data_IF_696494413690
#
_entry.id   IF_696494413690
#
_cell.length_a   1.000
_cell.length_b   1.000
_cell.length_c   1.000
_cell.angle_alpha   90.00
_cell.angle_beta   90.00
_cell.angle_gamma   90.00
#
_symmetry.space_group_name_H-M   'P 1'
#
loop_
_entity.id
_entity.type
_entity.pdbx_description
1 polymer ?
#
# COMPACT_ATOMS: atom_id res chain seq x y z
N UNK A 1 -31.74 -9.94 -1.32
CA UNK A 1 -30.42 -10.62 -0.83
C UNK A 1 -29.51 -11.06 -1.91
N UNK A 2 -29.95 -12.21 -3.13
CA UNK A 2 -28.99 -12.59 -3.93
C UNK A 2 -28.88 -12.03 -5.24
N UNK A 3 -29.44 -10.69 -5.37
CA UNK A 3 -29.27 -9.43 -6.36
C UNK A 3 -27.45 -8.43 -5.94
N UNK A 4 -27.68 -8.65 -4.54
CA UNK A 4 -26.58 -7.75 -4.14
C UNK A 4 -25.41 -8.27 -4.09
N UNK A 5 -25.49 -9.57 -3.82
CA UNK A 5 -24.13 -10.33 -3.52
C UNK A 5 -23.75 -10.77 -5.37
N UNK A 6 -24.50 -11.31 -5.76
CA UNK A 6 -23.46 -11.23 -7.74
C UNK A 6 -22.99 -9.92 -7.98
N UNK A 7 -23.83 -8.96 -7.33
CA UNK A 7 -23.40 -7.49 -7.94
C UNK A 7 -22.06 -7.20 -7.12
N UNK A 8 -22.18 -7.54 -5.95
CA UNK A 8 -20.85 -7.38 -5.14
C UNK A 8 -19.24 -8.50 -5.60
N UNK A 9 -19.70 -9.62 -5.80
CA UNK A 9 -18.82 -11.07 -6.80
C UNK A 9 -18.15 -10.23 -8.17
N UNK A 10 -19.32 -9.43 -8.73
CA UNK A 10 -18.70 -9.25 -10.15
C UNK A 10 -18.35 -8.10 -9.89
N UNK A 11 -18.19 -6.80 -8.86
CA UNK A 11 -17.05 -5.74 -8.59
C UNK A 11 -15.79 -6.33 -8.16
N UNK A 12 -16.20 -7.16 -7.64
CA UNK A 12 -14.88 -8.05 -6.89
C UNK A 12 -13.40 -8.58 -8.31
N UNK A 13 -14.65 -9.43 -9.42
CA UNK A 13 -13.94 -9.80 -10.26
C UNK A 13 -13.45 -8.61 -11.00
N UNK A 14 -14.01 -7.61 -11.11
CA UNK A 14 -13.79 -6.29 -11.81
C UNK A 14 -12.37 -5.78 -11.06
N UNK A 15 -12.30 -5.26 -10.04
CA UNK A 15 -11.27 -4.98 -8.92
C UNK A 15 -9.86 -6.01 -9.21
N UNK A 16 -10.03 -7.56 -9.17
CA UNK A 16 -8.96 -7.98 -9.44
C UNK A 16 -8.62 -8.61 -10.78
N UNK A 17 -9.42 -8.18 -11.60
CA UNK A 17 -9.16 -7.83 -13.65
C UNK A 17 -7.98 -6.59 -13.77
N UNK A 18 -8.84 -5.57 -13.15
CA UNK A 18 -7.87 -4.35 -13.19
C UNK A 18 -6.90 -4.34 -12.50
N UNK A 19 -6.26 -5.06 -11.27
CA UNK A 19 -4.83 -5.19 -10.52
C UNK A 19 -4.44 -6.22 -11.67
N UNK A 20 -4.85 -7.48 -12.08
CA UNK A 20 -3.91 -8.08 -12.19
C UNK A 20 -3.42 -7.51 -13.33
N UNK A 21 -4.14 -7.03 -14.28
CA UNK A 21 -3.50 -6.43 -15.63
C UNK A 21 -2.39 -5.33 -15.72
N UNK A 22 -3.13 -4.28 -14.97
CA UNK A 22 -2.24 -3.12 -14.23
C UNK A 22 -0.91 -3.49 -13.82
N UNK A 23 -0.59 -4.93 -12.69
CA UNK A 23 0.56 -5.74 -12.24
C UNK A 23 1.54 -6.24 -13.70
N UNK A 24 0.53 -6.56 -14.42
CA UNK A 24 1.69 -7.23 -16.02
C UNK A 24 2.13 -5.90 -16.31
N UNK A 25 1.03 -5.14 -16.45
CA UNK A 25 1.58 -3.78 -17.74
C UNK A 25 3.08 -2.63 -16.64
N UNK A 26 2.89 -3.03 -14.74
CA UNK A 26 3.55 -2.43 -14.59
C UNK A 26 5.19 -3.14 -14.11
N UNK A 27 4.87 -4.56 -14.47
CA UNK A 27 6.24 -5.89 -14.12
C UNK A 27 6.63 -5.60 -15.79
N UNK A 28 6.11 -5.56 -17.01
CA UNK A 28 6.77 -5.02 -18.20
C UNK A 28 7.97 -4.98 -18.44
N UNK A 29 9.23 -5.66 -18.35
CA UNK A 29 10.68 -5.98 -18.67
C UNK A 29 10.96 -4.41 -19.87
N UNK A 30 10.23 -4.73 -20.71
CA UNK A 30 10.35 -4.53 -22.11
C UNK A 30 9.70 -2.93 -22.00
N UNK A 31 9.76 -2.31 -23.19
CA UNK A 31 9.16 -0.83 -23.10
C UNK A 31 7.37 -0.83 -23.10
N UNK A 32 6.76 -0.37 -21.65
CA UNK A 32 5.53 -0.94 -21.83
C UNK A 32 4.77 -0.31 -23.12
N UNK A 33 4.12 -1.89 -23.59
CA UNK A 33 3.44 -1.33 -25.20
C UNK A 33 2.42 -0.53 -24.54
N UNK A 34 2.67 0.82 -26.41
CA UNK A 34 1.14 1.83 -25.81
C UNK A 34 -0.07 0.44 -25.56
N UNK A 35 0.11 -0.60 -26.91
CA UNK A 35 -1.45 -1.50 -26.73
C UNK A 35 -1.50 -1.98 -26.03
N UNK A 36 -0.66 -2.54 -25.09
CA UNK A 36 -0.92 -2.74 -23.49
C UNK A 36 -1.94 -1.75 -22.42
N UNK A 37 -2.01 -0.25 -22.90
CA UNK A 37 -2.56 0.37 -21.97
C UNK A 37 -3.28 0.88 -22.62
N UNK A 38 -3.66 0.59 -23.85
CA UNK A 38 -4.95 0.48 -24.53
C UNK A 38 -5.93 -0.28 -24.49
N UNK A 39 -5.04 -1.65 -24.79
CA UNK A 39 -6.04 -2.65 -23.86
C UNK A 39 -7.00 -2.34 -22.41
N UNK A 40 -6.38 -2.14 -21.69
CA UNK A 40 -6.36 -1.70 -20.47
C UNK A 40 -7.42 -0.11 -19.95
N UNK A 41 -7.63 0.90 -20.73
CA UNK A 41 -8.50 1.78 -21.32
C UNK A 41 -9.84 1.24 -22.29
N UNK A 42 -9.79 0.10 -22.62
CA UNK A 42 -10.60 -0.34 -23.38
C UNK A 42 -11.40 -1.15 -22.34
N UNK A 43 -10.54 -1.83 -21.61
CA UNK A 43 -11.31 -2.55 -20.42
C UNK A 43 -12.40 -1.43 -19.12
N UNK A 44 -11.64 -0.45 -19.15
CA UNK A 44 -12.31 0.32 -18.22
C UNK A 44 -13.59 1.38 -18.88
N UNK A 45 -13.72 1.21 -20.18
CA UNK A 45 -14.64 1.77 -21.30
C UNK A 45 -15.76 0.44 -20.81
N UNK A 46 -15.50 -0.89 -21.21
CA UNK A 46 -16.19 -1.97 -21.25
C UNK A 46 -16.89 -1.98 -19.93
N UNK A 47 -16.28 -1.73 -18.67
CA UNK A 47 -16.70 -1.92 -17.63
C UNK A 47 -17.58 -1.03 -16.92
N UNK A 48 -17.33 0.36 -17.71
CA UNK A 48 -18.20 1.75 -17.48
C UNK A 48 -17.71 2.37 -16.33
N UNK A 49 -16.60 2.12 -15.55
CA UNK A 49 -16.25 2.55 -14.48
C UNK A 49 -16.47 3.97 -13.88
N UNK A 50 -16.63 5.16 -14.67
CA UNK A 50 -17.02 5.93 -13.95
C UNK A 50 -18.56 6.35 -13.74
N UNK A 51 -19.47 4.87 -14.36
CA UNK A 51 -20.75 4.82 -14.16
C UNK A 51 -20.98 4.59 -12.26
N UNK A 52 -19.60 3.27 -11.85
CA UNK A 52 -20.18 2.72 -10.62
C UNK A 52 -18.67 3.45 -9.70
N UNK A 53 -19.35 4.48 -8.54
CA UNK A 53 -18.90 5.14 -7.81
C UNK A 53 -18.08 4.02 -6.93
N UNK A 54 -18.76 3.19 -6.29
CA UNK A 54 -17.53 2.26 -4.96
C UNK A 54 -16.51 1.47 -5.93
N UNK A 55 -17.10 0.67 -7.58
CA UNK A 55 -15.76 0.62 -8.14
C UNK A 55 -14.74 1.30 -8.43
N UNK A 56 -15.00 2.50 -8.91
CA UNK A 56 -13.90 3.40 -9.03
C UNK A 56 -13.07 3.70 -8.20
N UNK A 57 -13.59 3.97 -6.78
CA UNK A 57 -13.15 4.40 -5.31
C UNK A 57 -12.14 3.34 -5.42
N UNK A 58 -12.49 1.76 -5.31
CA UNK A 58 -12.33 1.03 -5.21
C UNK A 58 -11.00 1.26 -5.74
N UNK A 59 -10.65 1.08 -7.00
CA UNK A 59 -9.89 1.37 -8.05
C UNK A 59 -8.91 2.41 -8.10
N UNK A 60 -8.96 3.73 -8.04
CA UNK A 60 -8.19 4.74 -7.19
C UNK A 60 -7.88 4.03 -5.80
N UNK A 61 -7.57 3.07 -5.03
CA UNK A 61 -7.08 2.86 -3.58
C UNK A 61 -5.87 1.76 -4.17
N UNK A 62 -6.42 0.83 -5.03
CA UNK A 62 -5.47 -0.02 -5.65
C UNK A 62 -4.13 0.83 -6.19
N UNK A 63 -4.53 1.86 -7.09
CA UNK A 63 -3.52 3.00 -7.86
C UNK A 63 -2.60 3.64 -6.68
N UNK A 64 -3.45 3.95 -5.53
CA UNK A 64 -2.61 4.49 -4.21
C UNK A 64 -1.66 3.68 -3.93
N UNK A 65 -1.99 2.34 -3.66
CA UNK A 65 -1.24 1.31 -2.87
C UNK A 65 -0.05 0.78 -4.38
N UNK A 66 -0.64 0.86 -5.46
CA UNK A 66 0.72 0.12 -6.04
C UNK A 66 1.93 1.43 -6.24
N UNK A 67 0.99 2.39 -6.20
CA UNK A 67 2.42 3.52 -6.49
C UNK A 67 3.41 3.33 -5.28
N UNK A 68 2.86 3.17 -4.04
CA UNK A 68 3.88 2.47 -2.98
C UNK A 68 4.70 1.37 -3.25
N UNK A 69 4.22 0.73 -3.82
CA UNK A 69 5.13 -0.60 -3.99
C UNK A 69 6.07 -0.68 -4.81
N UNK A 70 5.43 0.37 -5.81
CA UNK A 70 6.13 0.50 -7.32
C UNK A 70 7.37 1.22 -6.86
N UNK A 71 7.21 2.26 -5.91
CA UNK A 71 8.50 3.23 -5.56
C UNK A 71 9.52 1.97 -4.79
N UNK A 72 9.66 1.09 -4.72
CA UNK A 72 10.56 0.17 -3.71
C UNK A 72 11.21 -0.47 -4.63
N UNK A 73 11.57 -0.51 -5.70
CA UNK A 73 12.60 -0.79 -6.90
C UNK A 73 13.47 0.20 -7.17
N UNK A 74 14.57 -0.39 -7.66
CA UNK A 74 15.55 0.30 -8.05
C UNK A 74 15.14 1.63 -8.91
N UNK A 75 15.64 2.94 -8.89
CA UNK A 75 15.19 4.17 -9.33
C UNK A 75 14.79 4.45 -10.96
N UNK A 76 15.28 3.51 -11.86
CA UNK A 76 14.89 3.74 -12.93
C UNK A 76 13.88 2.76 -13.02
N UNK A 77 13.40 1.90 -12.50
CA UNK A 77 12.36 1.18 -12.98
C UNK A 77 11.58 1.32 -12.12
N UNK A 78 11.42 2.44 -10.55
CA UNK A 78 10.41 2.85 -10.04
C UNK A 78 10.05 4.08 -10.66
N UNK A 79 10.78 4.73 -11.50
CA UNK A 79 10.13 5.95 -12.54
C UNK A 79 9.24 5.72 -13.01
N UNK A 80 9.81 4.63 -14.31
CA UNK A 80 8.87 4.44 -15.37
C UNK A 80 7.61 3.63 -14.95
N UNK A 81 7.45 3.02 -13.55
CA UNK A 81 6.17 2.39 -12.95
C UNK A 81 5.31 3.64 -12.80
N UNK A 82 5.79 4.30 -11.82
CA UNK A 82 5.36 5.64 -11.29
C UNK A 82 4.63 6.87 -12.51
N UNK A 83 6.01 6.72 -13.81
CA UNK A 83 5.18 7.53 -14.84
C UNK A 83 4.12 6.65 -15.72
N UNK A 84 4.27 5.35 -15.64
CA UNK A 84 2.57 4.68 -15.94
C UNK A 84 1.51 4.80 -15.03
N UNK A 85 1.44 5.14 -14.12
CA UNK A 85 0.66 5.15 -13.08
C UNK A 85 -0.02 6.80 -13.05
N UNK A 86 0.83 7.45 -13.65
CA UNK A 86 0.52 8.88 -13.87
C UNK A 86 0.17 8.74 -15.27
N UNK A 87 -0.27 8.29 -16.09
CA UNK A 87 -0.18 8.33 -17.61
C UNK A 87 -2.14 7.55 -17.65
N UNK A 88 -2.47 6.53 -16.34
CA UNK A 88 -3.18 6.05 -16.07
C UNK A 88 -4.08 7.10 -15.53
N UNK A 89 -3.94 7.68 -14.56
CA UNK A 89 -4.36 9.16 -13.58
C UNK A 89 -4.90 9.76 -14.79
N UNK A 90 -3.79 10.41 -15.44
CA UNK A 90 -4.42 10.71 -16.57
C UNK A 90 -5.19 11.07 -17.84
N UNK A 91 -5.52 9.88 -17.71
CA UNK A 91 -6.44 9.33 -18.97
C UNK A 91 -7.84 9.28 -18.01
N UNK A 92 -7.66 8.85 -16.52
CA UNK A 92 -8.76 8.75 -15.62
C UNK A 92 -9.23 10.18 -15.71
N UNK A 93 -8.43 11.29 -15.94
CA UNK A 93 -8.99 12.47 -15.69
C UNK A 93 -9.77 12.95 -17.02
N UNK A 94 -9.09 12.56 -18.17
CA UNK A 94 -9.56 13.31 -19.67
C UNK A 94 -11.01 12.22 -19.79
N UNK A 95 -11.03 10.82 -19.95
CA UNK A 95 -11.77 10.25 -20.34
C UNK A 95 -12.59 9.60 -20.02
N UNK A 96 -12.56 9.40 -18.24
CA UNK A 96 -13.06 8.90 -17.30
C UNK A 96 -13.94 10.07 -15.80
N UNK A 97 -14.09 11.07 -16.57
CA UNK A 97 -14.71 12.02 -15.78
C UNK A 97 -14.61 12.08 -14.32
N UNK A 98 -13.23 11.55 -14.25
CA UNK A 98 -12.80 11.46 -12.81
C UNK A 98 -12.72 12.83 -11.63
N UNK A 99 -13.01 14.41 -12.39
CA UNK A 99 -13.10 15.02 -11.70
C UNK A 99 -14.98 15.37 -11.63
N UNK A 100 -15.72 14.78 -12.31
CA UNK A 100 -17.32 14.86 -12.19
C UNK A 100 -17.32 13.77 -11.11
N UNK A 101 -17.08 12.90 -11.13
CA UNK A 101 -17.65 11.84 -10.15
C UNK A 101 -17.40 11.79 -8.82
N UNK A 102 -16.21 12.53 -8.93
CA UNK A 102 -15.43 12.34 -7.47
C UNK A 102 -15.43 13.95 -6.86
N UNK A 103 -15.80 14.37 -5.77
CA UNK A 103 -15.50 15.56 -5.16
C UNK A 103 -14.12 15.85 -4.56
N UNK A 104 -13.49 16.94 -4.28
CA UNK A 104 -12.54 17.26 -4.30
C UNK A 104 -11.99 16.73 -3.00
N UNK A 105 -13.05 16.77 -1.58
CA UNK A 105 -13.13 16.13 -0.26
C UNK A 105 -12.91 14.42 -0.40
N UNK A 106 -13.17 13.78 -1.53
CA UNK A 106 -13.54 12.43 -1.59
C UNK A 106 -11.36 12.01 -1.75
N UNK A 107 -10.65 12.62 -2.38
CA UNK A 107 -9.60 12.60 -2.85
C UNK A 107 -8.52 11.75 -1.66
N UNK A 108 -8.63 13.01 -0.92
CA UNK A 108 -8.09 12.93 0.49
C UNK A 108 -7.52 11.76 1.17
N UNK A 109 -8.69 11.15 1.87
CA UNK A 109 -8.92 9.79 2.63
C UNK A 109 -8.88 8.70 1.98
N UNK A 110 -8.94 8.74 0.27
CA UNK A 110 -8.27 7.68 -0.93
C UNK A 110 -7.02 7.72 -0.79
N UNK A 111 -6.36 8.85 -0.64
CA UNK A 111 -4.96 8.98 -1.18
C UNK A 111 -3.87 9.95 -0.21
N UNK A 112 -4.46 10.38 1.08
CA UNK A 112 -3.85 11.08 2.42
C UNK A 112 -2.31 10.08 2.75
N UNK A 113 -1.88 8.81 2.15
CA UNK A 113 -0.77 7.91 2.50
C UNK A 113 -0.11 8.32 1.13
N UNK A 114 -1.06 9.00 0.13
CA UNK A 114 0.32 8.79 -0.86
C UNK A 114 0.41 10.10 -2.02
N UNK A 115 1.49 11.33 -1.16
CA UNK A 115 1.72 12.29 -1.60
C UNK A 115 1.46 12.50 -2.84
N UNK A 116 2.53 11.36 -3.35
CA UNK A 116 2.98 11.75 -4.62
C UNK A 116 1.83 11.72 -5.54
N UNK A 117 0.90 10.59 -5.95
CA UNK A 117 -0.55 11.37 -6.48
C UNK A 117 -1.07 12.03 -6.26
N UNK A 118 -1.82 12.61 -4.70
CA UNK A 118 -1.78 14.19 -4.33
C UNK A 118 -1.42 15.54 -4.84
N UNK A 119 0.18 15.15 -5.09
CA UNK A 119 0.53 16.44 -6.19
C UNK A 119 0.49 16.20 -7.64
N UNK A 120 0.61 15.02 -7.78
CA UNK A 120 0.35 14.75 -9.56
C UNK A 120 -1.29 15.54 -9.71
N UNK A 121 -2.12 15.27 -8.96
CA UNK A 121 -3.68 15.66 -8.90
C UNK A 121 -3.93 17.12 -8.68
N UNK A 122 -2.79 17.58 -7.69
CA UNK A 122 -3.08 19.56 -7.84
C UNK A 122 -2.31 19.62 -8.93
N UNK A 123 -1.30 19.14 -9.74
CA UNK A 123 -0.62 19.51 -11.04
C UNK A 123 -1.77 19.90 -11.93
N UNK A 124 -2.74 18.82 -11.52
CA UNK A 124 -3.90 18.68 -13.00
C UNK A 124 -4.75 19.24 -12.72
N UNK A 125 -4.67 20.22 -11.44
CA UNK A 125 -5.93 21.21 -11.12
C UNK A 125 -7.34 20.09 -10.83
N UNK A 126 -6.84 19.02 -10.56
CA UNK A 126 -8.16 18.05 -9.99
C UNK A 126 -8.50 18.56 -8.34
N UNK A 127 -7.82 18.80 -7.74
CA UNK A 127 -7.84 19.74 -6.12
C UNK A 127 -7.07 20.71 -6.48
N UNK A 128 -7.51 21.49 -5.50
CA UNK A 128 -7.32 23.05 -5.45
C UNK A 128 -6.20 22.57 -4.21
N UNK A 129 -5.68 23.95 -3.67
CA UNK A 129 -4.51 24.51 -2.99
C UNK A 129 -5.52 24.50 -1.38
N UNK A 130 -6.44 25.13 -1.46
CA UNK A 130 -7.43 25.31 0.10
C UNK A 130 -7.02 24.11 1.08
N UNK A 131 -7.30 22.92 -0.26
CA UNK A 131 -7.92 22.22 0.46
C UNK A 131 -6.45 20.63 0.53
N UNK A 132 -5.61 21.24 0.25
CA UNK A 132 -4.33 21.07 1.16
C UNK A 132 -4.20 21.29 2.58
N UNK A 133 -4.23 22.97 2.18
CA UNK A 133 -3.93 23.53 3.21
C UNK A 133 -4.74 23.08 4.38
N UNK A 134 -6.18 23.14 4.03
CA UNK A 134 -7.22 22.36 5.36
C UNK A 134 -6.56 21.24 6.01
N UNK A 135 -5.89 20.51 4.97
CA UNK A 135 -5.41 18.82 5.89
C UNK A 135 -4.17 19.72 6.75
N UNK A 136 -3.44 20.67 6.40
CA UNK A 136 -2.26 21.23 6.89
C UNK A 136 -2.68 22.01 8.18
N UNK A 137 -3.84 22.79 8.32
CA UNK A 137 -4.65 23.08 9.56
C UNK A 137 -4.49 22.11 10.33
N UNK A 138 -5.53 20.97 10.10
CA UNK A 138 -5.83 20.02 10.97
C UNK A 138 -4.77 18.99 11.44
N UNK A 139 -3.40 19.11 10.78
CA UNK A 139 -2.11 18.01 11.06
C UNK A 139 -1.60 18.86 12.77
N UNK A 140 -0.75 18.42 13.31
CA UNK A 140 -0.17 18.53 14.52
C UNK A 140 1.66 18.81 13.73
N UNK A 141 2.00 17.30 12.96
CA UNK A 141 3.44 17.39 12.46
C UNK A 141 3.46 18.40 11.40
N UNK A 142 4.59 18.53 10.77
CA UNK A 142 4.82 19.54 9.74
C UNK A 142 4.96 18.40 7.98
N UNK A 143 4.87 17.21 8.56
CA UNK A 143 5.67 16.77 7.06
C UNK A 143 4.71 17.16 5.70
N UNK A 144 3.51 17.08 6.54
CA UNK A 144 2.55 17.06 4.77
C UNK A 144 3.08 18.15 4.57
N UNK A 145 3.29 19.92 5.25
CA UNK A 145 3.33 20.77 4.35
C UNK A 145 4.82 20.93 4.24
N UNK A 146 5.80 20.67 4.54
CA UNK A 146 7.33 20.28 3.96
C UNK A 146 7.30 19.87 2.85
N UNK A 147 6.24 18.53 2.32
CA UNK A 147 5.72 18.21 1.39
C UNK A 147 5.24 18.76 0.48
N UNK A 148 4.55 20.00 0.32
CA UNK A 148 3.91 20.45 -0.28
C UNK A 148 4.12 22.18 -0.08
N UNK A 149 6.00 22.41 0.60
CA UNK A 149 6.60 23.67 0.48
C UNK A 149 6.33 24.84 -0.50
N UNK A 150 6.58 23.91 -1.50
CA UNK A 150 6.72 24.49 -2.91
C UNK A 150 5.76 24.97 -3.65
N UNK A 151 4.87 24.62 -3.62
CA UNK A 151 3.47 25.04 -4.01
C UNK A 151 3.02 26.60 -2.87
N UNK A 152 2.69 25.90 -1.89
CA UNK A 152 2.71 26.82 -0.73
C UNK A 152 2.68 27.95 -0.86
N UNK A 153 4.30 28.20 -0.74
CA UNK A 153 5.40 29.24 -0.69
C UNK A 153 4.78 30.02 -1.94
N UNK A 154 4.99 29.63 -3.38
CA UNK A 154 4.59 30.41 -4.40
C UNK A 154 3.39 30.97 -4.43
N UNK A 155 2.04 30.44 -3.67
CA UNK A 155 0.90 30.43 -4.26
C UNK A 155 0.08 31.11 -3.14
N UNK A 156 0.71 31.03 -1.68
CA UNK A 156 0.16 31.54 -0.52
C UNK A 156 1.28 31.48 0.38
N UNK A 157 1.42 33.25 -0.10
CA UNK A 157 2.77 33.26 0.92
C UNK A 157 2.21 33.47 2.49
N UNK A 158 0.90 33.72 2.65
CA UNK A 158 0.26 34.58 3.72
C UNK A 158 0.41 33.10 4.92
N UNK A 159 -0.38 32.12 4.16
CA UNK A 159 -0.50 30.89 4.94
C UNK A 159 0.83 30.15 4.69
N UNK A 160 1.76 30.42 4.08
CA UNK A 160 2.96 30.14 4.30
C UNK A 160 4.17 30.85 5.57
N UNK A 161 3.58 31.49 5.48
CA UNK A 161 4.65 32.51 6.85
C UNK A 161 3.85 31.82 7.86
N UNK A 162 2.67 31.55 8.25
CA UNK A 162 1.87 31.48 9.38
C UNK A 162 1.98 29.97 10.07
N UNK A 163 2.36 29.27 8.91
CA UNK A 163 2.60 27.75 8.56
C UNK A 163 3.35 27.43 9.36
N UNK A 164 4.98 28.26 8.44
CA UNK A 164 6.54 28.17 9.05
C UNK A 164 6.60 28.60 10.56
N UNK A 165 5.80 29.63 10.80
CA UNK A 165 5.68 30.35 12.38
C UNK A 165 4.72 29.57 13.32
N UNK A 166 3.78 28.55 13.10
CA UNK A 166 3.37 27.30 13.46
C UNK A 166 4.26 25.98 14.05
N UNK A 167 4.97 25.80 13.24
CA UNK A 167 5.96 24.33 13.15
C UNK A 167 7.32 24.96 13.56
N UNK A 168 7.67 26.06 14.21
CA UNK A 168 8.85 26.94 14.55
C UNK A 168 10.07 26.19 13.43
N UNK A 169 9.55 26.46 12.25
CA UNK A 169 10.50 26.30 10.83
C UNK A 169 11.09 27.76 10.75
N UNK A 170 12.12 27.88 10.45
CA UNK A 170 13.24 28.58 9.22
C UNK A 170 13.65 28.05 8.06
N UNK A 171 14.16 28.12 7.00
CA UNK A 171 14.91 28.24 5.92
C UNK A 171 16.09 27.22 6.36
N UNK A 172 16.50 27.44 6.85
CA UNK A 172 18.25 26.10 7.44
C UNK A 172 17.24 25.01 7.70
N UNK A 173 16.37 25.04 8.81
CA UNK A 173 15.29 23.87 9.39
C UNK A 173 15.21 22.93 8.10
N UNK A 174 14.22 23.43 7.10
CA UNK A 174 13.78 23.26 5.98
C UNK A 174 15.03 22.80 4.99
N UNK A 175 15.85 23.09 5.22
CA UNK A 175 16.92 22.61 3.59
C UNK A 175 17.44 21.24 4.72
N UNK A 176 17.68 21.37 6.16
CA UNK A 176 18.13 20.34 6.55
C UNK A 176 17.21 18.75 6.89
N UNK A 177 15.71 19.39 6.66
CA UNK A 177 14.51 18.36 6.48
C UNK A 177 14.67 17.64 5.22
N UNK A 178 15.13 18.47 4.43
CA UNK A 178 15.24 17.64 2.58
C UNK A 178 16.85 17.48 2.52
N UNK A 179 17.88 17.47 3.88
CA UNK A 179 18.95 16.96 3.71
C UNK A 179 19.98 17.74 2.32
N UNK A 180 19.64 18.90 2.55
CA UNK A 180 20.38 20.21 1.84
C UNK A 180 20.62 21.29 2.43
N UNK A 181 22.11 21.71 1.22
CA UNK A 181 22.97 22.93 2.39
C UNK A 181 22.56 24.13 1.81
N UNK A 182 21.59 24.20 0.77
CA UNK A 182 20.56 24.74 0.30
C UNK A 182 18.86 24.85 0.50
N UNK A 183 18.67 26.18 0.75
CA UNK A 183 16.74 26.70 0.53
C UNK A 183 16.58 26.78 -0.80
N UNK A 184 16.15 25.74 -1.97
CA UNK A 184 15.87 25.83 -2.86
C UNK A 184 14.92 25.38 -3.54
N UNK A 185 13.43 25.57 -3.70
CA UNK A 185 12.23 25.39 -4.33
C UNK A 185 12.49 24.84 -5.54
N UNK A 186 13.34 24.90 -6.33
CA UNK A 186 13.24 23.73 -8.00
C UNK A 186 14.19 22.62 -7.31
N UNK A 187 14.85 22.64 -6.38
CA UNK A 187 15.91 21.45 -5.82
C UNK A 187 14.68 20.55 -5.02
N UNK A 188 13.83 20.81 -4.24
CA UNK A 188 13.28 20.58 -3.31
C UNK A 188 12.27 19.80 -4.09
N UNK A 189 11.22 20.41 -5.29
CA UNK A 189 10.10 19.55 -6.27
C UNK A 189 11.04 18.40 -6.80
N UNK A 190 12.34 18.54 -6.95
CA UNK A 190 12.82 17.14 -7.77
C UNK A 190 13.33 16.22 -6.68
N UNK A 191 13.47 16.72 -5.83
CA UNK A 191 13.94 15.57 -4.72
C UNK A 191 12.61 14.90 -3.85
N UNK A 192 11.60 15.26 -3.53
CA UNK A 192 10.16 14.83 -3.78
C UNK A 192 9.69 14.21 -4.52
N UNK A 193 9.86 14.20 -6.01
CA UNK A 193 9.53 13.19 -6.57
C UNK A 193 9.99 11.73 -6.58
N UNK A 194 10.98 11.54 -5.93
CA UNK A 194 11.67 10.06 -5.66
C UNK A 194 10.78 9.47 -4.82
N UNK A 195 9.90 10.15 -3.62
CA UNK A 195 8.88 9.21 -3.11
C UNK A 195 9.88 9.14 -2.03
N UNK A 196 11.06 8.87 -1.53
CA UNK A 196 12.25 8.34 -0.73
C UNK A 196 13.10 9.22 -0.23
N UNK A 197 13.53 9.00 1.04
CA UNK A 197 14.49 9.44 2.04
C UNK A 197 15.42 9.82 1.15
N UNK A 198 15.83 11.44 1.33
CA UNK A 198 16.79 11.97 0.74
C UNK A 198 17.88 11.97 1.70
N UNK A 199 17.92 11.13 2.52
CA UNK A 199 19.02 11.14 3.21
C UNK A 199 20.41 10.44 2.77
N UNK A 200 21.49 11.01 2.88
CA UNK A 200 22.64 10.03 2.49
C UNK A 200 22.79 8.25 2.61
N UNK A 201 22.71 7.82 4.11
CA UNK A 201 22.73 6.30 3.77
C UNK A 201 21.93 6.33 3.06
N UNK A 202 20.02 6.62 3.03
CA UNK A 202 19.54 6.06 2.20
C UNK A 202 19.47 5.54 0.91
N UNK A 203 20.10 6.75 0.04
CA UNK A 203 20.30 6.82 -0.85
C UNK A 203 21.62 5.78 -1.57
N UNK A 204 22.40 5.66 -0.52
CA UNK A 204 23.46 4.92 -0.39
C UNK A 204 23.01 3.45 -0.77
N UNK A 205 21.99 2.77 0.20
CA UNK A 205 21.15 1.49 0.11
C UNK A 205 20.21 1.43 -0.62
N UNK A 206 19.29 2.29 -0.53
CA UNK A 206 18.39 2.34 -2.14
C UNK A 206 19.56 1.88 -3.57
N UNK A 207 20.67 2.55 -3.97
CA UNK A 207 21.39 2.04 -5.04
C UNK A 207 22.48 1.20 -4.77
N UNK A 208 22.36 0.36 -3.96
CA UNK A 208 23.16 -1.38 -3.45
C UNK A 208 24.74 -0.56 -3.75
N UNK A 209 24.83 0.79 -3.45
CA UNK A 209 26.36 0.88 -3.66
C UNK A 209 27.27 0.50 -2.77
N UNK A 210 28.03 -0.33 -2.41
CA UNK A 210 28.67 -0.92 -1.77
C UNK A 210 29.90 0.05 -1.32
N UNK A 211 30.78 0.77 -2.10
CA UNK A 211 32.09 1.48 -1.51
C UNK A 211 31.47 2.65 -1.04
N UNK A 212 30.37 3.26 -1.28
CA UNK A 212 29.73 4.67 -0.41
C UNK A 212 29.44 4.21 0.89
N UNK A 213 28.37 3.34 0.95
CA UNK A 213 28.12 1.97 2.41
C UNK A 213 29.04 1.99 3.18
N UNK A 214 30.58 1.53 2.83
CA UNK A 214 31.79 0.92 3.96
C UNK A 214 32.25 2.06 4.34
N UNK A 215 32.67 3.27 3.38
CA UNK A 215 33.03 4.64 3.78
C UNK A 215 32.14 4.86 4.54
N UNK A 216 30.78 5.32 4.37
CA UNK A 216 30.05 5.59 5.69
C UNK A 216 29.56 4.59 7.12
N UNK A 217 29.64 3.68 6.80
CA UNK A 217 29.53 3.20 8.42
C UNK A 217 30.92 2.79 8.62
N UNK A 218 32.03 3.25 8.29
CA UNK A 218 33.44 3.52 9.43
C UNK A 218 33.21 3.93 10.31
N UNK A 219 32.11 5.56 9.78
CA UNK A 219 32.12 6.53 10.66
C UNK A 219 31.55 5.77 12.08
N UNK A 220 30.77 4.88 11.85
CA UNK A 220 29.86 4.14 12.99
C UNK A 220 30.38 3.04 13.89
N UNK A 221 30.55 2.96 15.35
CA UNK A 221 30.79 1.33 15.59
C UNK A 221 29.56 0.73 15.48
N UNK A 222 28.24 1.06 15.29
CA UNK A 222 26.95 0.56 15.20
C UNK A 222 26.85 -0.13 14.02
N UNK A 223 26.29 -1.72 13.35
CA UNK A 223 25.79 -1.84 12.56
C UNK A 223 24.74 -2.00 12.21
N UNK A 224 23.65 -1.51 13.06
CA UNK A 224 22.60 -1.79 13.68
C UNK A 224 21.76 -0.26 13.54
N UNK A 225 22.41 0.79 13.30
CA UNK A 225 22.18 2.15 12.97
C UNK A 225 20.45 2.10 12.33
N UNK A 226 19.91 3.41 12.60
CA UNK A 226 18.49 3.24 11.69
C UNK A 226 18.46 4.04 11.16
N UNK A 227 17.67 4.12 9.79
CA UNK A 227 17.43 5.29 8.96
C UNK A 227 16.45 6.37 10.01
N UNK A 228 16.85 7.57 9.68
CA UNK A 228 15.74 8.58 10.47
C UNK A 228 14.52 8.58 9.25
N UNK A 229 13.05 8.72 9.93
CA UNK A 229 11.90 8.88 9.48
C UNK A 229 12.03 10.20 8.79
N UNK A 230 11.58 10.26 7.32
CA UNK A 230 11.35 11.19 6.35
C UNK A 230 9.88 11.51 5.77
N UNK A 231 10.00 12.90 5.82
CA UNK A 231 8.17 13.47 5.25
C UNK A 231 8.21 12.94 3.92
N UNK A 232 9.50 12.51 3.18
CA UNK A 232 9.47 11.92 1.61
C UNK A 232 9.52 10.45 1.38
N UNK A 233 9.70 9.57 2.54
CA UNK A 233 9.16 8.48 2.48
C UNK A 233 7.79 8.14 2.23
N UNK A 234 7.09 7.63 0.96
CA UNK A 234 5.68 7.34 1.31
C UNK A 234 5.34 6.13 1.57
N UNK A 235 6.48 5.09 1.87
CA UNK A 235 5.94 3.75 2.37
C UNK A 235 6.00 4.05 3.76
N UNK A 236 4.96 4.28 4.44
CA UNK A 236 4.35 3.54 5.88
C UNK A 236 5.19 2.82 6.40
N UNK A 237 5.28 1.66 5.94
CA UNK A 237 5.76 0.25 6.53
C UNK A 237 7.51 0.59 7.08
N UNK A 238 8.20 1.35 6.02
CA UNK A 238 9.15 1.72 6.25
C UNK A 238 9.37 2.89 7.60
N UNK A 239 8.68 3.99 7.01
CA UNK A 239 8.68 5.49 7.34
C UNK A 239 8.13 5.34 8.66
N UNK A 240 8.22 4.36 9.68
CA UNK A 240 7.49 4.40 11.03
C UNK A 240 8.24 5.28 12.33
N UNK A 241 7.63 6.10 12.35
CA UNK A 241 8.64 6.93 13.39
C UNK A 241 8.58 6.01 15.01
N UNK A 242 7.99 5.37 15.20
CA UNK A 242 8.19 4.97 16.67
C UNK A 242 9.21 3.28 16.34
N UNK A 243 9.15 2.59 15.25
CA UNK A 243 10.48 1.59 15.10
C UNK A 243 11.18 1.93 13.80
N UNK A 244 11.84 3.00 13.79
CA UNK A 244 12.48 3.14 12.39
C UNK A 244 13.13 1.53 12.08
N UNK A 245 13.48 1.61 10.46
CA UNK A 245 13.92 0.51 10.04
C UNK A 245 15.92 0.65 10.04
N UNK A 246 16.13 -0.27 10.79
CA UNK A 246 17.84 -0.11 10.89
C UNK A 246 18.39 -0.71 9.20
N UNK A 247 19.71 -0.51 9.52
CA UNK A 247 20.04 -0.84 7.82
C UNK A 247 19.80 -1.62 6.94
N UNK A 248 19.97 -2.98 7.81
CA UNK A 248 19.26 -4.04 7.27
C UNK A 248 17.87 -4.19 6.94
N UNK A 249 17.09 -3.96 7.74
CA UNK A 249 15.93 -3.77 7.28
C UNK A 249 15.51 -3.19 6.30
N UNK A 250 16.19 -1.56 5.91
CA UNK A 250 15.93 -0.95 5.21
C UNK A 250 16.72 -1.77 3.45
N UNK A 251 18.01 -2.11 3.76
CA UNK A 251 18.21 -3.13 2.89
C UNK A 251 17.24 -4.23 1.94
N UNK A 252 16.83 -5.09 3.00
CA UNK A 252 15.98 -6.45 2.64
C UNK A 252 14.91 -5.66 1.82
N UNK A 253 14.19 -4.32 2.71
CA UNK A 253 13.19 -3.63 1.84
C UNK A 253 13.70 -2.88 0.33
N UNK A 254 14.44 -2.58 -0.27
CA UNK A 254 14.98 -1.95 -1.13
C UNK A 254 15.83 -3.45 -1.95
N UNK A 255 15.88 -3.97 -1.80
CA UNK A 255 16.30 -5.67 -2.49
C UNK A 255 18.00 -5.62 -2.37
N UNK A 256 18.41 -4.67 -1.89
CA UNK A 256 20.25 -4.18 -1.67
C UNK A 256 20.64 -5.49 -1.35
N UNK A 257 21.21 -6.00 -2.18
CA UNK A 257 21.45 -7.76 -2.20
C UNK A 257 23.18 -7.31 -1.68
N UNK A 258 23.97 -6.72 -1.72
CA UNK A 258 24.98 -6.40 -1.56
C UNK A 258 25.68 -5.52 -0.08
N UNK A 259 24.73 -4.72 0.21
CA UNK A 259 24.59 -3.89 1.51
C UNK A 259 24.08 -5.51 2.36
N UNK A 260 22.76 -6.30 2.18
CA UNK A 260 22.35 -7.10 2.99
C UNK A 260 23.43 -8.20 3.58
N UNK A 261 24.02 -8.30 2.35
CA UNK A 261 25.01 -9.55 2.60
C UNK A 261 26.33 -8.89 3.48
N UNK A 262 26.48 -8.18 3.71
CA UNK A 262 27.78 -7.13 4.63
C UNK A 262 26.91 -7.34 5.90
N UNK A 263 25.67 -6.87 6.05
CA UNK A 263 24.98 -6.42 7.04
C UNK A 263 24.99 -7.78 7.89
N UNK A 264 24.58 -8.79 7.03
CA UNK A 264 24.28 -9.96 7.49
C UNK A 264 25.51 -10.70 8.07
N UNK A 265 26.50 -10.65 7.31
CA UNK A 265 27.84 -10.90 8.28
C UNK A 265 28.48 -10.61 8.94
N UNK A 266 28.22 -9.16 9.48
CA UNK A 266 28.32 -8.68 10.28
C UNK A 266 27.37 -8.87 11.61
N UNK A 267 26.34 -9.83 11.43
CA UNK A 267 25.70 -10.35 12.44
C UNK A 267 24.66 -8.80 12.60
N UNK A 268 24.05 -7.90 11.96
CA UNK A 268 23.19 -7.11 12.17
C UNK A 268 21.97 -7.76 12.87
N UNK A 269 20.97 -7.18 13.74
CA UNK A 269 19.84 -7.51 13.89
C UNK A 269 18.55 -7.87 12.85
N UNK A 270 18.29 -9.13 12.28
CA UNK A 270 17.05 -8.91 11.67
C UNK A 270 16.03 -8.88 12.37
N UNK A 271 14.56 -8.49 11.32
CA UNK A 271 13.40 -8.69 11.73
C UNK A 271 13.06 -8.72 10.15
N UNK A 272 12.05 -9.96 10.38
CA UNK A 272 12.02 -10.32 8.57
C UNK A 272 10.88 -9.71 8.07
N UNK A 273 10.05 -9.35 8.19
CA UNK A 273 8.88 -8.24 8.31
C UNK A 273 9.40 -7.49 7.17
N UNK A 274 10.55 -6.85 7.04
CA UNK A 274 11.43 -5.81 5.68
C UNK A 274 12.02 -6.64 4.25
N UNK A 275 12.42 -8.04 4.27
CA UNK A 275 12.19 -8.60 3.59
C UNK A 275 10.81 -9.04 2.37
N UNK A 276 10.16 -9.34 3.21
CA UNK A 276 9.22 -9.54 2.31
C UNK A 276 8.49 -7.67 2.15
N UNK A 277 8.51 -6.99 1.57
CA UNK A 277 8.21 -5.72 1.51
C UNK A 277 9.09 -5.51 0.30
N UNK A 278 10.55 -5.77 -0.17
CA UNK A 278 11.58 -5.68 -0.76
C UNK A 278 11.51 -6.93 -1.81
N UNK A 279 10.64 -8.17 -1.08
CA UNK A 279 10.33 -9.26 -2.22
C UNK A 279 11.77 -9.98 -2.79
N UNK A 280 12.62 -9.98 -2.50
CA UNK A 280 13.82 -10.08 -2.99
C UNK A 280 14.40 -11.69 -2.99
N UNK A 281 13.85 -12.52 -4.28
CA UNK A 281 14.16 -14.02 -3.82
C UNK A 281 15.60 -14.60 -3.41
N UNK A 282 16.46 -13.85 -3.50
CA UNK A 282 17.85 -14.25 -2.66
C UNK A 282 18.17 -13.91 -1.28
N UNK A 283 17.46 -12.64 -1.18
CA UNK A 283 17.89 -12.05 0.29
C UNK A 283 16.52 -13.33 1.30
N UNK A 284 15.37 -13.56 0.29
CA UNK A 284 14.81 -14.49 1.50
C UNK A 284 15.08 -15.93 1.76
N UNK A 285 15.71 -16.14 0.44
CA UNK A 285 16.58 -18.12 0.42
C UNK A 285 17.60 -17.97 1.58
N UNK A 286 18.65 -16.81 1.47
CA UNK A 286 19.40 -16.74 2.44
C UNK A 286 18.97 -16.62 3.73
N UNK A 287 17.57 -16.02 4.37
CA UNK A 287 17.14 -16.07 5.59
C UNK A 287 16.70 -16.94 6.14
N UNK A 288 15.95 -18.06 5.14
CA UNK A 288 15.59 -19.23 4.63
C UNK A 288 16.85 -20.34 5.15
N UNK A 289 17.95 -20.80 4.51
CA UNK A 289 18.94 -20.88 4.82
C UNK A 289 19.95 -21.01 5.84
N UNK A 290 20.30 -19.41 6.38
CA UNK A 290 21.67 -19.05 7.36
C UNK A 290 20.71 -18.48 8.70
N UNK A 291 19.92 -18.10 8.83
CA UNK A 291 19.03 -17.34 9.64
C UNK A 291 17.82 -18.27 10.48
N UNK A 292 17.92 -18.20 12.05
CA UNK A 292 16.79 -18.93 12.93
C UNK A 292 15.29 -18.24 12.30
N UNK A 293 15.40 -17.23 11.28
CA UNK A 293 14.05 -17.16 11.43
C UNK A 293 13.07 -17.82 10.32
N UNK A 294 11.67 -18.28 11.42
CA UNK A 294 10.47 -18.22 10.65
C UNK A 294 9.63 -17.39 10.13
N UNK A 295 9.05 -17.91 9.26
CA UNK A 295 8.04 -17.12 8.22
C UNK A 295 6.87 -17.96 8.48
N UNK A 296 5.82 -17.12 9.38
CA UNK A 296 4.47 -17.44 10.29
C UNK A 296 3.30 -16.84 8.99
N UNK A 297 2.03 -16.79 9.49
CA UNK A 297 1.16 -16.62 8.09
C UNK A 297 1.10 -14.78 8.10
N UNK A 298 1.17 -13.85 8.84
CA UNK A 298 1.50 -12.68 8.52
C UNK A 298 2.59 -12.21 7.49
N UNK A 299 3.76 -13.30 7.58
CA UNK A 299 4.94 -13.17 6.29
C UNK A 299 3.88 -13.36 4.99
N UNK A 300 3.18 -14.41 4.83
CA UNK A 300 2.08 -14.73 3.37
C UNK A 300 1.23 -13.38 3.11
N UNK A 301 1.15 -12.85 4.22
CA UNK A 301 -0.22 -11.48 4.45
C UNK A 301 0.27 -10.90 3.80
N UNK A 302 2.20 -10.36 4.45
CA UNK A 302 2.16 -8.85 4.03
C UNK A 302 3.19 -9.05 2.27
N UNK A 303 3.62 -10.47 1.85
CA UNK A 303 3.59 -10.81 0.87
C UNK A 303 2.77 -10.56 -0.46
N UNK A 304 1.51 -10.76 0.12
CA UNK A 304 0.01 -10.38 -0.88
C UNK A 304 -0.01 -8.80 -0.65
N UNK A 305 0.12 -7.99 0.73
CA UNK A 305 -0.12 -6.88 0.47
C UNK A 305 1.07 -6.22 -0.49
N UNK A 306 2.17 -6.25 -0.51
CA UNK A 306 3.65 -6.15 -1.58
C UNK A 306 3.34 -6.89 -2.20
N UNK A 307 2.56 -7.60 -3.14
CA UNK A 307 2.01 -7.94 -4.60
C UNK A 307 3.16 -8.71 -5.17
N UNK A 308 3.88 -9.58 -4.15
CA UNK A 308 4.74 -10.82 -4.49
C UNK A 308 3.83 -12.04 -4.24
N UNK A 309 3.34 -11.91 -5.12
CA UNK A 309 2.52 -13.15 -5.21
C UNK A 309 2.96 -14.86 -5.11
N UNK A 310 4.19 -14.80 -6.19
CA UNK A 310 4.63 -16.27 -6.09
C UNK A 310 5.58 -16.42 -4.94
N UNK A 311 5.98 -15.45 -3.77
CA UNK A 311 6.47 -15.24 -3.08
C UNK A 311 5.64 -15.71 -1.55
N UNK A 312 4.90 -15.33 -1.73
CA UNK A 312 3.30 -15.51 -1.14
C UNK A 312 2.99 -17.37 -1.32
N UNK A 313 2.95 -17.43 -2.24
CA UNK A 313 3.06 -19.07 -2.73
C UNK A 313 3.66 -19.79 -2.44
N UNK A 314 4.64 -19.33 -2.40
CA UNK A 314 6.21 -19.91 -1.97
C UNK A 314 5.88 -20.07 -0.38
N UNK A 315 5.86 -18.94 0.05
CA UNK A 315 5.43 -19.37 1.94
C UNK A 315 4.37 -20.04 2.11
N UNK A 316 3.08 -20.12 1.21
CA UNK A 316 2.49 -20.94 1.83
C UNK A 316 2.53 -22.35 1.29
N UNK A 317 2.91 -22.82 0.81
CA UNK A 317 3.70 -24.40 0.96
C UNK A 317 4.36 -24.74 1.51
N UNK A 318 4.75 -24.00 2.09
CA UNK A 318 6.21 -24.41 2.86
C UNK A 318 5.86 -24.26 4.32
N UNK A 319 5.10 -23.45 4.96
CA UNK A 319 4.86 -22.79 6.38
C UNK A 319 3.68 -23.90 6.96
N UNK A 320 3.71 -24.85 7.74
CA UNK A 320 2.88 -25.75 8.19
C UNK A 320 1.85 -24.76 8.79
N UNK A 321 0.33 -24.32 8.15
CA UNK A 321 -0.70 -23.68 8.29
C UNK A 321 -0.97 -24.10 9.87
N UNK A 322 -1.62 -23.53 11.03
CA UNK A 322 -2.32 -23.99 11.86
C UNK A 322 -3.49 -23.92 11.39
N UNK A 323 -4.03 -24.81 12.76
CA UNK A 323 -5.03 -25.84 12.25
C UNK A 323 -6.34 -24.38 12.34
N UNK A 324 -7.68 -24.77 11.52
CA UNK A 324 -8.88 -24.57 10.86
C UNK A 324 -9.28 -23.23 12.40
N UNK A 325 -8.81 -24.10 13.20
CA UNK A 325 -9.35 -23.29 14.63
C UNK A 325 -9.18 -21.66 14.81
N UNK A 326 -7.56 -21.69 14.73
CA UNK A 326 -6.66 -20.51 14.90
C UNK A 326 -6.36 -19.55 13.18
N UNK A 327 -7.32 -19.60 12.70
CA UNK A 327 -7.68 -18.40 11.78
C UNK A 327 -8.26 -17.58 12.11
N UNK A 328 -8.86 -17.96 13.31
CA UNK A 328 -9.52 -15.82 13.42
C UNK A 328 -8.43 -15.01 13.83
N UNK A 329 -7.29 -15.35 13.86
CA UNK A 329 -6.37 -14.43 13.20
C UNK A 329 -6.09 -13.84 11.54
N UNK A 330 -7.01 -14.49 10.65
CA UNK A 330 -7.23 -13.76 9.58
C UNK A 330 -8.18 -13.03 9.66
N UNK A 331 -9.42 -13.33 10.69
CA UNK A 331 -10.38 -12.15 10.30
C UNK A 331 -10.14 -10.84 10.88
N UNK A 332 -8.99 -10.50 11.50
CA UNK A 332 -8.21 -9.45 11.91
C UNK A 332 -7.29 -8.86 10.91
N UNK A 333 -6.98 -9.16 10.24
CA UNK A 333 -5.63 -9.03 8.94
C UNK A 333 -6.33 -9.09 7.51
N UNK A 334 -7.71 -10.09 7.33
CA UNK A 334 -8.21 -10.06 6.06
C UNK A 334 -8.56 -8.30 5.44
N UNK A 335 -8.68 -7.54 6.56
CA UNK A 335 -9.02 -6.28 6.33
C UNK A 335 -8.12 -5.67 5.47
N UNK A 336 -6.78 -6.36 5.42
CA UNK A 336 -5.74 -5.27 4.52
C UNK A 336 -5.21 -6.00 2.90
N UNK A 337 -5.98 -7.77 2.96
CA UNK A 337 -5.60 -8.45 2.01
C UNK A 337 -6.60 -8.17 0.79
N UNK A 338 -6.65 -7.12 0.04
CA UNK A 338 -7.55 -6.81 -1.39
C UNK A 338 -6.45 -7.93 -2.58
N UNK A 339 -6.98 -9.11 -2.37
CA UNK A 339 -6.66 -9.82 -3.46
C UNK A 339 -7.97 -11.06 -3.43
N UNK A 340 -8.76 -10.76 -4.56
CA UNK A 340 -9.93 -12.35 -4.87
C UNK A 340 -9.06 -13.54 -5.40
N UNK A 341 -8.05 -13.32 -6.24
CA UNK A 341 -7.11 -14.38 -6.30
C UNK A 341 -6.67 -15.24 -5.27
N UNK A 342 -6.73 -14.60 -3.83
CA UNK A 342 -6.36 -15.28 -2.62
C UNK A 342 -7.30 -16.22 -1.95
N UNK A 343 -8.29 -15.26 -2.35
CA UNK A 343 -9.74 -16.32 -2.16
C UNK A 343 -10.28 -16.89 -2.54
N UNK A 344 -10.50 -16.92 -4.24
CA UNK A 344 -10.23 -18.31 -4.89
C UNK A 344 -8.93 -19.49 -4.82
N UNK A 345 -7.61 -18.84 -4.23
CA UNK A 345 -7.09 -20.00 -4.18
C UNK A 345 -6.63 -20.77 -2.52
N UNK A 346 -7.17 -19.94 -1.86
CA UNK A 346 -7.33 -20.70 -0.74
C UNK A 346 -8.71 -21.52 -1.01
N UNK A 347 -10.19 -20.82 -1.52
CA UNK A 347 -10.92 -21.79 -2.04
C UNK A 347 -10.46 -23.39 -2.47
N UNK A 348 -9.53 -23.13 -3.59
CA UNK A 348 -9.31 -24.45 -4.26
C UNK A 348 -8.24 -25.01 -3.41
N UNK A 349 -7.69 -24.46 -2.71
CA UNK A 349 -6.64 -25.00 -1.96
C UNK A 349 -7.21 -26.47 -1.27
N UNK A 350 -8.38 -25.07 0.24
CA UNK A 350 -9.53 -25.87 0.92
C UNK A 350 -10.51 -27.16 -0.25
N UNK A 351 -10.82 -27.10 -1.23
CA UNK A 351 -11.59 -27.89 -1.98
C UNK A 351 -10.75 -29.05 -2.52
N UNK A 352 -9.55 -28.93 -2.62
CA UNK A 352 -8.12 -29.88 -2.69
C UNK A 352 -8.39 -30.83 -1.81
N UNK A 353 -8.39 -30.48 -0.05
CA UNK A 353 -8.04 -30.83 1.17
C UNK A 353 -8.66 -31.65 1.27
N UNK A 354 -10.16 -31.52 0.77
CA UNK A 354 -11.60 -32.16 1.13
C UNK A 354 -11.86 -32.75 -0.64
N UNK A 355 -11.18 -33.83 -0.94
CA UNK A 355 -12.09 -34.21 -2.66
C UNK A 355 -13.27 -35.16 -2.13
N UNK A 356 -14.04 -34.10 -3.11
CA UNK A 356 -15.81 -34.89 -3.57
C UNK A 356 -15.57 -35.92 -3.60
N UNK A 357 -15.35 -36.76 -2.50
CA UNK A 357 -15.96 -38.71 -2.65
C UNK A 357 -17.21 -38.50 -2.30
N UNK A 358 -18.27 -38.12 -3.13
CA UNK A 358 -19.62 -38.21 -3.09
C UNK A 358 -20.19 -39.44 -3.21
N UNK A 359 -20.07 -39.81 -1.46
CA UNK A 359 -20.23 -41.33 -1.19
C UNK A 359 -21.74 -40.72 0.07
N UNK A 360 -22.95 -40.90 -1.10
CA UNK A 360 -24.33 -40.55 -0.67
C UNK A 360 -24.68 -40.84 0.62
N UNK A 361 -24.37 -41.47 1.38
CA UNK A 361 -24.59 -42.20 2.99
C UNK A 361 -23.73 -41.43 4.23
N UNK A 362 -23.19 -40.31 4.04
CA UNK A 362 -22.31 -40.08 5.08
C UNK A 362 -22.94 -38.06 4.97
N UNK A 363 -24.10 -37.95 5.69
CA UNK A 363 -25.19 -36.91 6.17
C UNK A 363 -24.40 -35.77 6.95
N UNK A 364 -23.36 -36.86 7.53
CA UNK A 364 -22.55 -35.44 8.58
C UNK A 364 -21.55 -35.00 7.97
N UNK A 365 -20.77 -35.69 6.88
CA UNK A 365 -20.16 -35.08 6.23
C UNK A 365 -20.37 -33.78 5.55
N UNK A 366 -21.28 -34.11 4.94
CA UNK A 366 -22.00 -32.84 4.17
C UNK A 366 -22.34 -31.76 5.07
N UNK A 367 -23.12 -32.14 6.27
CA UNK A 367 -23.49 -31.07 7.35
C UNK A 367 -22.07 -30.09 7.94
N UNK A 368 -20.96 -31.14 8.00
CA UNK A 368 -19.83 -30.42 8.07
C UNK A 368 -19.07 -29.61 7.17
N UNK A 369 -19.01 -29.93 5.46
CA UNK A 369 -19.03 -28.99 5.16
C UNK A 369 -19.89 -27.82 4.55
N UNK A 370 -21.33 -28.10 4.53
CA UNK A 370 -22.30 -26.83 4.75
C UNK A 370 -21.45 -25.73 5.77
N UNK A 371 -21.55 -26.35 6.73
CA UNK A 371 -21.19 -25.46 7.86
C UNK A 371 -19.66 -24.81 7.65
N UNK A 372 -18.73 -25.32 7.24
CA UNK A 372 -17.13 -25.14 7.07
C UNK A 372 -17.42 -24.14 5.81
N UNK A 373 -18.30 -24.19 4.82
CA UNK A 373 -18.37 -23.14 3.48
C UNK A 373 -19.53 -21.79 4.33
N UNK A 374 -20.53 -22.23 5.17
CA UNK A 374 -21.25 -21.08 6.08
C UNK A 374 -20.42 -20.19 7.05
N UNK A 375 -19.31 -21.28 7.62
CA UNK A 375 -18.40 -20.01 8.30
C UNK A 375 -17.17 -19.27 7.29
N UNK A 376 -16.62 -20.16 5.98
CA UNK A 376 -16.32 -19.19 5.55
C UNK A 376 -17.16 -17.70 4.45
N UNK A 377 -18.14 -18.24 4.31
CA UNK A 377 -19.00 -16.95 4.16
C UNK A 377 -19.10 -15.79 5.39
N UNK A 378 -19.53 -16.34 6.68
CA UNK A 378 -18.65 -15.57 7.91
C UNK A 378 -18.10 -14.61 7.63
N UNK A 379 -16.78 -15.18 7.50
CA UNK A 379 -15.59 -14.41 7.73
C UNK A 379 -15.64 -13.57 6.43
N UNK A 380 -15.95 -13.90 5.04
CA UNK A 380 -15.84 -13.33 4.25
C UNK A 380 -16.82 -12.05 4.33
N UNK A 381 -18.25 -12.05 4.72
CA UNK A 381 -18.97 -10.65 5.34
C UNK A 381 -18.50 -10.35 6.00
N UNK A 382 -17.70 -10.78 6.96
CA UNK A 382 -16.97 -10.20 8.33
C UNK A 382 -15.93 -8.86 7.49
N UNK A 383 -15.19 -9.60 7.00
CA UNK A 383 -14.36 -8.70 6.39
C UNK A 383 -14.81 -7.91 5.42
N UNK A 384 -15.80 -8.12 4.33
CA UNK A 384 -16.49 -6.99 3.63
C UNK A 384 -17.44 -6.15 4.25
N UNK A 385 -18.00 -6.34 5.59
CA UNK A 385 -18.94 -5.50 6.35
C UNK A 385 -17.39 -4.54 7.18
N UNK A 386 -16.64 -4.84 7.52
CA UNK A 386 -14.94 -3.93 7.79
C UNK A 386 -14.40 -3.26 7.08
N UNK A 387 -14.49 -3.98 5.45
CA UNK A 387 -14.17 -3.21 4.28
C UNK A 387 -14.97 -1.81 3.92
N UNK A 388 -16.28 -2.09 4.23
CA UNK A 388 -17.26 -1.68 4.66
C UNK A 388 -17.56 -0.43 5.30
N UNK A 389 -17.08 -0.52 6.65
CA UNK A 389 -17.03 0.53 7.48
C UNK A 389 -15.21 0.81 7.37
N UNK A 390 -14.84 0.64 6.99
CA UNK A 390 -13.53 0.99 7.05
C UNK A 390 -13.33 2.24 5.45
N UNK A 391 -14.67 1.64 4.66
CA UNK A 391 -14.41 2.94 3.14
C UNK A 391 -15.66 3.65 3.95
N UNK A 392 -16.23 3.39 5.14
CA UNK A 392 -17.24 4.41 5.84
C UNK A 392 -16.54 5.33 7.32
N UNK A 393 -16.00 4.92 7.57
CA UNK A 393 -14.66 5.52 8.58
C UNK A 393 -14.00 6.73 7.80
N UNK A 394 -14.07 6.73 6.54
CA UNK A 394 -13.44 7.64 5.56
C UNK A 394 -14.61 8.82 6.02
N UNK A 395 -15.93 8.88 5.78
CA UNK A 395 -16.94 9.62 6.49
C UNK A 395 -17.55 10.21 7.22
N UNK A 396 -16.97 9.25 8.71
CA UNK A 396 -18.24 9.80 9.55
C UNK A 396 -17.09 9.41 10.68
N UNK A 397 -16.64 10.92 11.03
CA UNK A 397 -16.16 11.13 13.18
C UNK A 397 -16.18 12.42 13.51
N UNK A 398 -15.94 13.32 12.09
CA UNK A 398 -16.14 14.54 12.33
C UNK A 398 -17.35 15.53 12.26
N UNK A 399 -18.92 15.14 11.99
CA UNK A 399 -20.03 15.72 12.11
C UNK A 399 -21.13 15.20 12.40
N UNK A 400 -21.42 13.73 12.69
CA UNK A 400 -22.88 13.43 13.00
C UNK A 400 -22.30 12.76 14.64
N UNK A 401 -23.12 13.53 15.72
CA UNK A 401 -22.96 13.66 17.09
C UNK A 401 -24.57 12.76 17.64
N UNK A 402 -25.15 12.74 16.07
CA UNK A 402 -26.71 12.45 16.87
C UNK A 402 -27.42 10.97 15.97
N UNK A 403 -26.92 10.23 15.40
CA UNK A 403 -28.54 9.21 15.12
C UNK A 403 -27.83 7.71 15.06
N UNK A 404 -28.40 7.39 16.39
CA UNK A 404 -28.41 5.68 17.12
C UNK A 404 -28.99 5.20 16.11
N UNK A 405 -29.67 5.17 15.40
CA UNK A 405 -30.39 4.56 14.37
C UNK A 405 -30.10 3.54 13.36
N UNK A 406 -29.25 4.65 12.80
CA UNK A 406 -28.28 3.45 11.46
C UNK A 406 -27.29 2.32 12.66
N UNK A 407 -26.59 2.60 13.41
CA UNK A 407 -25.64 2.08 13.95
C UNK A 407 -26.14 1.01 14.73
N UNK A 408 -27.76 1.02 15.11
CA UNK A 408 -28.82 -0.26 15.50
C UNK A 408 -29.16 -1.36 14.17
N UNK A 409 -29.47 -0.61 12.81
CA UNK A 409 -29.88 -0.86 11.55
C UNK A 409 -28.65 -2.03 11.37
N UNK A 410 -27.10 -1.64 11.59
CA UNK A 410 -25.75 -2.26 11.26
C UNK A 410 -25.42 -3.37 12.62
N UNK A 411 -25.58 -2.70 13.75
CA UNK A 411 -25.91 -4.42 14.76
C UNK A 411 -26.81 -5.04 14.88
N UNK A 412 -28.12 -4.41 14.46
CA UNK A 412 -29.10 -5.26 13.73
C UNK A 412 -28.80 -6.59 12.94
N UNK A 413 -28.20 -6.05 11.99
CA UNK A 413 -28.23 -6.81 11.29
C UNK A 413 -27.58 -8.31 11.42
N UNK A 414 -25.98 -7.38 12.53
CA UNK A 414 -25.25 -8.51 12.66
C UNK A 414 -25.63 -9.61 13.85
N UNK A 415 -26.86 -9.03 14.25
CA UNK A 415 -27.29 -9.94 15.78
C UNK A 415 -28.39 -10.60 14.99
N UNK A 416 -28.65 -10.47 13.93
CA UNK A 416 -29.82 -11.14 13.43
C UNK A 416 -29.21 -12.36 12.76
N UNK A 417 -27.41 -12.55 12.92
CA UNK A 417 -26.69 -13.66 11.70
C UNK A 417 -26.03 -14.61 12.93
N UNK A 418 -26.51 -14.09 14.31
CA UNK A 418 -25.68 -14.67 15.50
C UNK A 418 -27.40 -14.91 16.14
#
# INVERSE_FOLDING_TARGET
MSKSCDEFIQNMNCLWNLEDTLLSILNSEEQTSYEDLNEFFSYLHKIAIQDDFSLYEAFLHILAHLTIICSMTNKKKAQKKISIIYMILDELILNFSLKDVFHQSTFFPVLRNNKLLLLHLYEKKVIDLSSIENVIRSQSEPDFFLFFLPEIQTQDIAFYQKTMKKFLLDEEQVSRHYSTDEYNLDLFSEIRKEGHSNSPIAKIIREDDMDSFLQYVNKFDNINEKIQPSFLEINGDINNKNDNPSFIQYAMAFGSINIFIYLFIKKANIKPVSCLIGGNPEIIHILEEESPIKFDVNCIILSMICKHYDLAYYLLSNISLPSFNDLNILSDFGVKVYSAFFLEKISQSLLGKFPFETNNNDNDKQKNLDSEIFNMMKIYAFLLSYLHCYLLDSHILTQFTDRTKEKEIVISFFLSFF
#
